data_IF_715981195968
#
_entry.id   IF_715981195968
#
_cell.length_a   1.000
_cell.length_b   1.000
_cell.length_c   1.000
_cell.angle_alpha   90.00
_cell.angle_beta   90.00
_cell.angle_gamma   90.00
#
_symmetry.space_group_name_H-M   'P 1'
#
loop_
_entity.id
_entity.type
_entity.pdbx_description
1 polymer ?
#
# COMPACT_ATOMS: atom_id res chain seq x y z
N UNK A 1 12.09 -61.55 -15.24
CA UNK A 1 12.01 -60.43 -14.86
C UNK A 1 13.01 -59.38 -15.10
N UNK A 2 13.09 -57.96 -15.98
CA UNK A 2 13.69 -57.08 -15.28
C UNK A 2 12.42 -56.09 -14.46
N UNK A 3 13.19 -55.29 -13.60
CA UNK A 3 12.28 -54.51 -12.54
C UNK A 3 11.90 -53.16 -13.43
N UNK A 4 10.89 -52.22 -12.56
CA UNK A 4 9.88 -51.27 -13.06
C UNK A 4 10.98 -50.15 -12.95
N UNK A 5 11.07 -49.23 -13.78
CA UNK A 5 11.60 -48.05 -13.19
C UNK A 5 10.61 -47.13 -12.63
N UNK A 6 10.86 -46.84 -11.03
CA UNK A 6 10.31 -45.90 -10.40
C UNK A 6 10.49 -44.42 -11.16
N UNK A 7 9.10 -43.79 -11.53
CA UNK A 7 9.05 -42.17 -12.04
C UNK A 7 9.36 -41.54 -10.22
N UNK A 8 10.12 -41.10 -9.98
CA UNK A 8 10.25 -39.94 -9.02
C UNK A 8 9.22 -38.74 -8.95
N UNK A 9 8.91 -38.84 -8.18
CA UNK A 9 8.29 -37.68 -7.38
C UNK A 9 8.34 -36.30 -7.30
N UNK A 10 7.42 -35.40 -8.33
CA UNK A 10 8.08 -33.88 -8.44
C UNK A 10 7.81 -33.62 -6.87
N UNK A 11 8.46 -32.34 -7.06
CA UNK A 11 9.09 -31.66 -5.35
C UNK A 11 7.61 -30.80 -5.52
N UNK A 12 7.14 -30.46 -4.25
CA UNK A 12 5.64 -30.32 -4.12
C UNK A 12 5.35 -28.76 -4.60
N UNK A 13 4.38 -28.54 -4.99
CA UNK A 13 4.10 -26.72 -4.98
C UNK A 13 4.02 -26.84 -3.45
N UNK A 14 4.61 -25.40 -3.10
CA UNK A 14 4.79 -25.14 -2.15
C UNK A 14 3.21 -24.19 -1.78
N UNK A 15 2.36 -24.99 -1.18
CA UNK A 15 0.91 -24.84 -0.76
C UNK A 15 1.50 -23.33 0.10
N UNK A 16 0.66 -22.21 0.09
CA UNK A 16 0.57 -21.65 0.86
C UNK A 16 -0.31 -22.06 1.94
N UNK A 17 0.65 -21.78 2.76
CA UNK A 17 -0.33 -22.62 4.84
C UNK A 17 -1.60 -21.66 4.63
N UNK A 18 -2.92 -22.05 4.13
CA UNK A 18 -4.07 -21.24 4.30
C UNK A 18 -3.81 -20.73 5.66
N UNK A 19 -4.10 -19.48 6.25
CA UNK A 19 -4.04 -19.11 7.61
C UNK A 19 -5.23 -19.48 7.97
N UNK A 20 -4.58 -20.05 9.49
CA UNK A 20 -5.90 -20.49 10.41
C UNK A 20 -6.85 -19.03 10.62
N UNK A 21 -7.84 -19.12 10.79
CA UNK A 21 -8.96 -18.01 10.89
C UNK A 21 -8.51 -17.14 12.26
N UNK A 22 -7.28 -15.57 11.74
CA UNK A 22 -6.94 -15.23 12.32
C UNK A 22 -8.16 -14.09 12.96
N UNK A 23 -8.40 -14.07 14.62
CA UNK A 23 -9.41 -13.11 14.90
C UNK A 23 -9.05 -11.76 14.11
N UNK A 24 -10.17 -10.61 13.83
CA UNK A 24 -9.95 -9.84 12.81
C UNK A 24 -8.61 -8.58 13.87
N UNK A 25 -7.99 -7.89 13.36
CA UNK A 25 -6.97 -7.36 14.82
C UNK A 25 -7.11 -6.01 14.66
N UNK A 26 -7.44 -5.88 16.14
CA UNK A 26 -7.95 -4.44 16.62
C UNK A 26 -6.97 -3.08 16.10
N UNK A 27 -7.60 -2.92 14.87
CA UNK A 27 -6.81 -1.65 14.63
C UNK A 27 -7.02 -0.48 15.11
N UNK A 28 -5.92 0.52 15.67
CA UNK A 28 -5.85 1.87 16.62
C UNK A 28 -6.65 2.50 16.11
N UNK A 29 -7.39 2.78 17.19
CA UNK A 29 -8.71 4.17 16.29
C UNK A 29 -8.23 5.44 16.37
N UNK A 30 -9.42 6.21 15.33
CA UNK A 30 -8.54 7.64 14.68
C UNK A 30 -8.80 8.14 15.78
N UNK A 31 -8.29 8.70 16.72
CA UNK A 31 -8.25 9.85 17.74
C UNK A 31 -6.95 10.53 17.97
N UNK A 32 -7.39 11.78 17.83
CA UNK A 32 -8.70 13.04 17.50
C UNK A 32 -9.23 12.23 16.54
N UNK A 33 -10.69 12.48 16.30
CA UNK A 33 -11.03 12.16 14.77
C UNK A 33 -10.34 12.88 13.47
N UNK A 34 -10.48 12.04 12.20
CA UNK A 34 -9.69 13.05 11.59
C UNK A 34 -10.50 13.48 9.94
N UNK A 35 -9.66 14.62 9.62
CA UNK A 35 -8.97 14.72 9.68
C UNK A 35 -7.85 15.91 10.52
N UNK A 36 -6.86 16.13 10.69
CA UNK A 36 -7.06 16.84 11.98
C UNK A 36 -6.01 18.45 11.00
N UNK A 37 -5.88 18.36 10.08
CA UNK A 37 -5.71 19.49 9.18
C UNK A 37 -6.45 18.89 7.82
N UNK A 38 -6.79 20.05 6.85
CA UNK A 38 -7.35 20.00 5.78
C UNK A 38 -6.37 18.87 4.85
N UNK A 39 -6.53 18.05 4.25
CA UNK A 39 -5.79 17.16 3.15
C UNK A 39 -5.79 17.34 2.13
N UNK A 40 -4.92 18.24 1.60
CA UNK A 40 -4.51 18.65 0.14
C UNK A 40 -3.73 17.90 -0.84
N UNK A 41 -4.07 17.36 -2.24
CA UNK A 41 -3.21 16.86 -2.73
C UNK A 41 -2.31 17.24 -3.38
N UNK A 42 -0.84 17.58 -3.54
CA UNK A 42 0.09 18.07 -3.91
C UNK A 42 1.03 17.33 -5.07
N UNK A 43 1.11 17.66 -6.31
CA UNK A 43 1.94 17.07 -7.00
C UNK A 43 3.42 16.92 -6.75
N UNK A 44 4.18 15.84 -6.74
CA UNK A 44 5.47 15.31 -6.38
C UNK A 44 6.43 16.19 -7.15
N UNK A 45 7.11 17.00 -6.48
CA UNK A 45 8.27 18.34 -7.07
C UNK A 45 8.91 17.73 -8.52
N UNK A 46 9.12 16.37 -8.51
CA UNK A 46 10.30 15.66 -9.82
C UNK A 46 9.37 15.12 -10.78
N UNK A 47 8.45 15.06 -10.95
CA UNK A 47 6.88 14.47 -11.47
C UNK A 47 5.34 14.45 -11.39
N UNK A 48 5.04 14.75 -12.44
CA UNK A 48 3.37 14.58 -12.69
C UNK A 48 2.80 13.59 -12.40
N UNK A 49 3.44 12.38 -12.53
CA UNK A 49 2.88 11.05 -12.29
C UNK A 49 2.33 10.72 -10.60
N UNK A 50 3.15 11.46 -10.12
CA UNK A 50 2.87 10.90 -8.47
C UNK A 50 2.22 11.95 -7.37
N UNK A 51 1.68 11.95 -6.46
CA UNK A 51 0.51 12.67 -5.84
C UNK A 51 0.49 12.50 -4.53
N UNK A 52 1.06 13.73 -3.39
CA UNK A 52 1.81 13.64 -2.17
C UNK A 52 0.23 13.87 -1.56
N UNK A 53 -0.01 13.43 -0.22
CA UNK A 53 -0.95 13.97 0.68
C UNK A 53 -0.29 14.19 1.69
N UNK A 54 0.66 15.10 2.22
CA UNK A 54 0.93 15.61 3.57
C UNK A 54 0.23 15.39 4.92
N UNK A 55 0.65 15.29 6.34
CA UNK A 55 0.03 14.91 7.15
C UNK A 55 -0.99 14.29 7.36
N UNK A 56 -1.34 13.27 6.23
CA UNK A 56 -2.29 12.22 6.77
C UNK A 56 -2.96 11.56 8.04
N UNK A 57 -1.45 11.07 8.68
CA UNK A 57 -2.02 10.90 10.31
C UNK A 57 -1.11 11.87 11.02
N UNK A 58 -1.85 12.61 12.51
CA UNK A 58 -0.85 12.95 13.05
C UNK A 58 -0.33 11.89 13.43
N UNK A 59 0.98 12.36 14.06
CA UNK A 59 2.20 11.91 14.90
C UNK A 59 1.70 10.95 15.94
N UNK A 60 0.87 11.23 16.74
CA UNK A 60 0.45 10.18 17.57
C UNK A 60 0.06 9.21 17.17
N UNK A 61 -0.95 9.21 15.91
CA UNK A 61 -1.55 8.06 15.78
C UNK A 61 -0.48 7.54 14.55
N UNK A 62 0.15 7.84 14.08
CA UNK A 62 1.76 7.27 13.45
C UNK A 62 2.24 6.24 14.34
N UNK A 63 2.54 6.51 15.92
CA UNK A 63 3.28 5.92 16.45
C UNK A 63 2.80 4.67 17.24
N UNK A 64 1.06 4.93 17.24
CA UNK A 64 0.55 3.55 17.81
C UNK A 64 0.28 2.71 16.92
N UNK A 65 0.03 3.17 15.62
CA UNK A 65 0.19 2.32 14.45
C UNK A 65 1.25 1.31 14.48
N UNK A 66 2.89 1.74 14.28
CA UNK A 66 3.91 1.46 14.71
C UNK A 66 4.10 0.54 15.61
N UNK A 67 3.26 0.62 16.94
CA UNK A 67 3.34 -0.18 18.29
C UNK A 67 2.58 -1.02 17.87
N UNK A 68 1.33 -1.30 17.30
CA UNK A 68 0.30 -1.79 16.77
C UNK A 68 0.66 -3.13 15.99
N UNK A 69 1.48 -2.53 14.83
CA UNK A 69 1.62 -3.75 13.51
C UNK A 69 3.04 -3.94 13.71
N UNK A 70 3.97 -3.95 14.78
CA UNK A 70 4.79 -4.72 15.22
C UNK A 70 4.20 -6.26 16.16
N UNK A 71 3.19 -5.75 16.81
CA UNK A 71 2.20 -6.99 17.32
C UNK A 71 1.83 -8.16 16.53
N UNK A 72 1.51 -8.15 15.32
CA UNK A 72 1.17 -8.93 14.15
C UNK A 72 2.22 -9.61 13.76
N UNK A 73 1.47 -10.99 13.16
CA UNK A 73 2.33 -12.12 13.00
C UNK A 73 2.85 -11.87 11.70
N UNK A 74 3.58 -11.43 11.50
CA UNK A 74 4.46 -10.67 10.07
C UNK A 74 5.19 -12.15 9.62
N UNK A 75 4.80 -12.66 8.30
CA UNK A 75 5.58 -13.28 7.69
C UNK A 75 6.86 -12.75 6.72
N UNK A 76 7.91 -13.27 6.86
CA UNK A 76 9.37 -12.76 5.61
C UNK A 76 8.43 -13.25 4.73
N UNK A 77 8.84 -12.92 3.44
CA UNK A 77 8.67 -13.36 1.99
C UNK A 77 9.99 -14.35 2.14
N UNK A 78 9.56 -15.89 1.83
CA UNK A 78 10.43 -16.63 2.21
C UNK A 78 11.28 -16.86 0.70
N UNK A 79 12.10 -16.82 0.41
CA UNK A 79 12.74 -16.63 -1.00
C UNK A 79 14.17 -16.93 -0.78
N UNK A 80 15.12 -18.17 -1.33
CA UNK A 80 16.51 -17.83 -1.54
C UNK A 80 15.75 -17.30 -3.26
N UNK A 81 16.53 -15.80 -3.64
CA UNK A 81 16.26 -15.57 -4.90
C UNK A 81 16.66 -16.50 -5.92
N UNK A 82 16.10 -16.58 -6.90
CA UNK A 82 16.80 -17.38 -8.05
C UNK A 82 17.80 -16.27 -8.85
N UNK A 83 18.43 -16.91 -9.27
CA UNK A 83 19.73 -16.16 -10.24
C UNK A 83 18.85 -15.55 -11.23
N UNK A 84 19.15 -14.34 -10.92
CA UNK A 84 18.41 -13.18 -11.65
C UNK A 84 17.31 -12.60 -11.11
N UNK A 85 16.59 -13.01 -10.28
CA UNK A 85 15.18 -12.54 -9.39
C UNK A 85 16.05 -11.45 -7.87
N UNK A 86 15.29 -10.15 -7.96
CA UNK A 86 15.43 -9.54 -6.36
C UNK A 86 15.32 -10.12 -5.20
N UNK A 87 15.75 -10.36 -4.50
CA UNK A 87 15.92 -10.85 -3.11
C UNK A 87 14.75 -9.70 -2.64
N UNK A 88 13.49 -10.71 -2.06
CA UNK A 88 12.60 -9.96 -1.03
C UNK A 88 12.47 -10.97 0.55
N UNK A 89 12.91 -9.39 0.89
CA UNK A 89 13.46 -9.12 2.27
C UNK A 89 12.44 -8.90 3.23
N UNK A 90 11.47 -8.24 2.76
CA UNK A 90 10.07 -7.79 3.12
C UNK A 90 8.90 -8.65 4.19
N UNK A 91 9.48 -8.38 5.25
CA UNK A 91 7.99 -8.60 6.24
C UNK A 91 6.56 -8.27 5.82
N UNK A 92 5.47 -8.75 6.04
CA UNK A 92 4.47 -9.18 5.18
C UNK A 92 3.41 -9.35 5.81
N UNK A 93 2.18 -8.94 6.08
CA UNK A 93 0.61 -8.97 6.82
C UNK A 93 -0.50 -8.67 6.04
N UNK A 94 -1.04 -9.83 5.83
CA UNK A 94 -2.12 -9.66 4.81
C UNK A 94 -3.51 -10.03 5.46
N UNK A 95 -4.82 -9.29 5.66
CA UNK A 95 -5.83 -9.48 6.30
C UNK A 95 -6.68 -8.95 5.38
N UNK A 96 -8.00 -9.42 5.35
CA UNK A 96 -9.24 -8.77 4.63
C UNK A 96 -9.86 -7.88 5.68
N UNK A 97 -10.75 -6.49 6.09
CA UNK A 97 -11.04 -5.99 6.88
C UNK A 97 -11.83 -5.05 6.33
N UNK A 98 -13.03 -5.20 6.04
CA UNK A 98 -14.44 -4.17 5.33
C UNK A 98 -14.62 -3.19 6.25
N UNK A 99 -14.66 -3.27 7.63
CA UNK A 99 -14.36 -2.06 8.78
C UNK A 99 -13.37 -1.13 8.01
N UNK A 100 -12.36 -1.90 8.57
CA UNK A 100 -11.08 -1.01 8.52
C UNK A 100 -11.44 -0.05 6.97
N UNK A 101 -11.20 -0.71 6.40
CA UNK A 101 -11.25 -0.05 4.58
C UNK A 101 -12.32 0.81 4.50
N UNK A 102 -13.46 0.36 4.80
CA UNK A 102 -14.22 1.40 5.45
C UNK A 102 -14.28 2.69 5.80
N UNK A 103 -13.42 2.44 7.21
CA UNK A 103 -13.06 3.62 7.93
C UNK A 103 -12.14 4.24 7.42
N UNK A 104 -11.22 3.90 6.89
CA UNK A 104 -10.08 4.59 6.08
C UNK A 104 -10.44 5.32 4.80
N UNK A 105 -11.39 4.89 4.64
CA UNK A 105 -11.81 5.37 3.23
C UNK A 105 -12.86 6.92 3.53
N UNK A 106 -13.80 6.53 4.51
CA UNK A 106 -14.70 7.59 5.10
C UNK A 106 -14.11 8.50 6.13
N UNK A 107 -13.55 8.10 7.21
CA UNK A 107 -13.24 9.07 8.37
C UNK A 107 -11.99 9.15 8.31
N UNK A 108 -10.77 9.65 6.78
CA UNK A 108 -9.91 10.24 7.23
C UNK A 108 -9.38 11.23 6.25
N UNK A 109 -10.83 11.74 5.95
CA UNK A 109 -10.79 12.94 4.94
C UNK A 109 -10.15 12.44 3.24
N UNK A 110 -9.87 11.03 3.12
CA UNK A 110 -8.78 10.49 1.72
C UNK A 110 -10.21 10.66 0.88
N UNK A 111 -11.52 10.59 0.90
CA UNK A 111 -12.41 10.04 -0.22
C UNK A 111 -12.57 12.14 -0.37
N UNK A 112 -12.89 12.85 0.35
CA UNK A 112 -12.45 13.92 0.15
C UNK A 112 -11.82 14.65 -1.00
N UNK A 113 -10.44 14.50 -0.03
CA UNK A 113 -9.29 14.89 -0.59
C UNK A 113 -9.17 14.59 -2.44
N UNK A 114 -9.41 13.29 -2.72
CA UNK A 114 -9.48 12.53 -4.24
C UNK A 114 -10.51 12.76 -4.87
N UNK A 115 -12.02 13.02 -4.42
CA UNK A 115 -13.09 13.34 -5.32
C UNK A 115 -12.77 15.21 -5.42
N UNK A 116 -13.00 15.59 -4.20
CA UNK A 116 -12.61 17.62 -4.28
C UNK A 116 -11.66 18.14 -5.07
N UNK A 117 -10.35 16.93 -5.24
CA UNK A 117 -9.03 17.26 -5.76
C UNK A 117 -9.38 16.61 -6.96
N UNK A 118 -9.79 17.54 -7.72
CA UNK A 118 -9.76 17.22 -9.14
C UNK A 118 -7.99 18.49 -9.35
N UNK A 119 -6.76 17.71 -9.37
CA UNK A 119 -5.43 17.93 -9.41
C UNK A 119 -5.67 18.68 -10.69
N UNK A 120 -6.13 19.66 -10.65
CA UNK A 120 -6.31 21.09 -11.96
C UNK A 120 -4.60 21.00 -12.32
N UNK A 121 -4.68 20.80 -13.48
CA UNK A 121 -3.75 20.40 -14.70
C UNK A 121 -2.36 21.77 -14.27
N UNK A 122 -2.04 21.66 -13.60
CA UNK A 122 -0.99 22.57 -13.63
C UNK A 122 0.32 21.90 -14.06
N UNK A 123 0.35 20.95 -14.67
CA UNK A 123 1.25 20.38 -15.43
C UNK A 123 1.56 21.19 -16.97
N UNK A 124 0.44 21.98 -17.34
CA UNK A 124 1.14 22.79 -18.35
C UNK A 124 0.90 23.67 -18.08
N UNK A 125 2.63 24.57 -17.80
CA UNK A 125 3.15 25.23 -18.78
C UNK A 125 4.70 25.38 -19.03
N UNK A 126 4.80 24.22 -19.06
CA UNK A 126 5.95 24.24 -20.01
C UNK A 126 6.15 23.55 -21.45
N UNK A 127 5.38 24.76 -22.29
CA UNK A 127 5.21 24.65 -23.24
C UNK A 127 5.06 26.10 -23.87
N UNK A 128 5.98 26.78 -23.97
CA UNK A 128 6.49 28.01 -24.94
C UNK A 128 6.16 27.65 -26.46
N UNK A 129 5.07 27.56 -26.48
CA UNK A 129 4.39 26.90 -27.99
C UNK A 129 3.40 27.75 -28.32
N UNK A 130 2.44 28.28 -27.14
CA UNK A 130 1.14 29.53 -27.96
C UNK A 130 1.15 30.37 -28.19
N UNK A 131 2.56 30.87 -28.00
CA UNK A 131 3.37 32.19 -28.48
C UNK A 131 3.60 32.62 -29.90
N UNK A 132 3.45 31.30 -30.81
CA UNK A 132 3.47 31.04 -32.14
C UNK A 132 2.63 31.46 -32.87
N UNK A 133 1.44 31.60 -33.02
CA UNK A 133 0.11 31.90 -33.52
C UNK A 133 -0.52 33.32 -33.11
N UNK A 134 0.74 34.13 -33.16
CA UNK A 134 0.12 35.86 -33.23
C UNK A 134 0.07 35.67 -34.93
N UNK A 135 -0.94 35.85 -35.72
CA UNK A 135 -1.20 36.58 -37.00
C UNK A 135 -2.66 36.10 -37.29
#
# INVERSE_FOLDING_TARGET
MPKPKNKASKPGKVEASAPLPQAPPSWPAFKPPLPVVDLVPEPHPLTSKVVLIPSFFPRSLCRDYVAFLKTLPLQTTPGRPKRGEAVRVNDRFQIDSQDFATRLWEQTGLKEALIQGYVEEKCENVTAWAAAYTK
#
